data_IF_080915149962
#
_entry.id   IF_080915149962
#
_cell.length_a   1.000
_cell.length_b   1.000
_cell.length_c   1.000
_cell.angle_alpha   90.00
_cell.angle_beta   90.00
_cell.angle_gamma   90.00
#
_symmetry.space_group_name_H-M   'P 1'
#
loop_
_entity.id
_entity.type
_entity.pdbx_description
1 polymer ?
#
# COMPACT_ATOMS: atom_id res chain seq x y z
N UNK A 1 -0.21 -5.63 41.14
CA UNK A 1 0.56 -5.52 39.78
C UNK A 1 -0.09 -5.11 38.95
N UNK A 2 0.23 -4.28 37.73
CA UNK A 2 -0.70 -3.69 37.35
C UNK A 2 -0.74 -3.75 36.03
N UNK A 3 -2.19 -4.49 35.27
CA UNK A 3 -2.87 -5.26 33.95
C UNK A 3 -3.10 -4.51 33.03
N UNK A 4 -2.65 -3.11 33.32
CA UNK A 4 -3.53 -1.87 32.61
C UNK A 4 -2.63 -1.55 30.75
N UNK A 5 -1.74 -2.22 30.46
CA UNK A 5 -0.79 -2.06 29.37
C UNK A 5 -0.78 -2.62 28.03
N UNK A 6 -2.01 -3.30 28.21
CA UNK A 6 -2.68 -4.42 26.68
C UNK A 6 -3.39 -3.56 25.83
N UNK A 7 -3.90 -2.41 25.89
CA UNK A 7 -5.32 -1.65 25.62
C UNK A 7 -4.95 -0.88 24.43
N UNK A 8 -4.05 -0.08 24.76
CA UNK A 8 -3.45 1.06 23.54
C UNK A 8 -2.96 1.10 22.37
N UNK A 9 -1.79 0.14 22.13
CA UNK A 9 -0.73 -0.23 21.23
C UNK A 9 -1.89 -1.14 19.76
N UNK A 10 -3.27 -1.75 20.08
CA UNK A 10 -3.62 -2.11 19.18
C UNK A 10 -4.24 -1.31 18.32
N UNK A 11 -5.01 -0.33 18.75
CA UNK A 11 -5.85 1.21 18.45
C UNK A 11 -4.41 1.86 17.19
N UNK A 12 -3.52 2.16 17.68
CA UNK A 12 -2.53 2.80 16.99
C UNK A 12 -2.07 1.77 15.56
N UNK A 13 -2.11 0.71 16.17
CA UNK A 13 -1.73 -0.73 15.27
C UNK A 13 -2.89 -0.20 13.66
N UNK A 14 -3.87 -0.82 14.49
CA UNK A 14 -4.79 -0.58 13.41
C UNK A 14 -5.31 0.25 12.63
N UNK A 15 -4.74 1.91 13.06
CA UNK A 15 -4.97 3.17 12.48
C UNK A 15 -3.74 3.33 11.37
N UNK A 16 -2.55 2.47 11.59
CA UNK A 16 -1.71 2.43 10.53
C UNK A 16 -1.54 1.58 9.40
N UNK A 17 -2.52 0.74 9.82
CA UNK A 17 -2.90 -0.55 8.94
C UNK A 17 -4.16 0.21 7.60
N UNK A 18 -4.80 0.65 8.23
CA UNK A 18 -6.01 1.53 7.88
C UNK A 18 -5.37 2.93 6.80
N UNK A 19 -4.20 3.28 7.25
CA UNK A 19 -3.38 4.29 6.35
C UNK A 19 -2.94 3.87 5.36
N UNK A 20 -1.72 2.56 5.77
CA UNK A 20 -0.91 2.08 4.65
C UNK A 20 -2.30 1.22 3.74
N UNK A 21 -3.14 0.93 4.19
CA UNK A 21 -5.00 0.61 3.11
C UNK A 21 -5.30 1.83 2.06
N UNK A 22 -4.93 2.60 2.84
CA UNK A 22 -5.63 4.29 1.82
C UNK A 22 -4.56 4.06 0.70
N UNK A 23 -2.82 4.74 1.24
CA UNK A 23 -1.90 4.77 0.29
C UNK A 23 -1.97 3.53 -0.50
N UNK A 24 -2.21 2.81 -0.53
CA UNK A 24 -1.96 1.77 -1.63
C UNK A 24 -3.41 1.86 -2.86
N UNK A 25 -4.64 1.98 -2.13
CA UNK A 25 -5.76 2.33 -3.03
C UNK A 25 -5.34 4.01 -4.00
N UNK A 26 -4.75 4.94 -3.11
CA UNK A 26 -4.72 5.87 -4.18
C UNK A 26 -3.56 5.68 -4.87
N UNK A 27 -2.51 4.97 -4.66
CA UNK A 27 -1.78 4.57 -5.49
C UNK A 27 -2.35 3.59 -6.71
N UNK A 28 -2.76 2.88 -7.13
CA UNK A 28 -3.66 2.33 -7.96
C UNK A 28 -4.82 3.29 -8.84
N UNK A 29 -5.20 4.45 -7.95
CA UNK A 29 -6.25 5.23 -8.64
C UNK A 29 -5.67 6.05 -9.92
N UNK A 30 -4.13 6.73 -9.17
CA UNK A 30 -2.91 7.47 -9.69
C UNK A 30 -2.74 6.90 -11.43
N UNK A 31 -2.68 5.48 -11.51
CA UNK A 31 -2.24 4.73 -13.08
C UNK A 31 -3.16 5.18 -13.74
N UNK A 32 -2.20 5.75 -15.32
CA UNK A 32 -3.11 6.35 -16.59
C UNK A 32 -3.80 5.38 -17.17
N UNK A 33 -4.54 5.54 -17.93
CA UNK A 33 -5.06 4.45 -18.49
C UNK A 33 -4.88 4.39 -20.22
N UNK A 34 -4.72 3.81 -20.32
CA UNK A 34 -4.93 3.38 -21.77
C UNK A 34 -5.78 4.27 -22.71
N UNK A 35 -4.95 4.56 -23.62
CA UNK A 35 -5.62 5.87 -24.74
C UNK A 35 -7.03 4.41 -26.07
N UNK A 36 -6.47 3.40 -25.65
CA UNK A 36 -7.20 2.53 -26.48
C UNK A 36 -6.95 0.93 -26.41
N UNK A 37 -8.70 0.31 -26.57
CA UNK A 37 -8.43 -0.76 -25.94
C UNK A 37 -7.90 -2.30 -26.49
N UNK A 38 -6.51 -1.62 -26.58
CA UNK A 38 -5.04 -2.79 -27.74
C UNK A 38 -4.01 -3.09 -26.50
N UNK A 39 -3.67 -4.59 -26.99
CA UNK A 39 -2.90 -5.03 -25.50
C UNK A 39 -0.98 -3.82 -25.90
N UNK A 40 -1.13 -3.55 -27.44
CA UNK A 40 0.21 -2.67 -27.40
C UNK A 40 -0.10 -0.90 -26.75
N UNK A 41 -1.01 -0.64 -26.17
CA UNK A 41 -1.14 0.77 -25.06
C UNK A 41 -1.05 0.37 -24.32
N UNK A 42 -0.99 -0.98 -23.89
CA UNK A 42 -0.72 -1.58 -22.33
C UNK A 42 0.77 -1.34 -21.72
N UNK A 43 1.53 -1.66 -23.24
CA UNK A 43 2.91 -1.91 -23.83
C UNK A 43 3.75 -0.46 -23.14
N UNK A 44 2.73 0.85 -23.88
CA UNK A 44 3.44 1.49 -24.05
C UNK A 44 3.45 2.68 -22.60
N UNK A 45 2.57 2.20 -21.55
CA UNK A 45 2.44 2.76 -19.87
C UNK A 45 3.02 2.22 -19.35
N UNK A 46 3.85 0.82 -19.64
CA UNK A 46 4.45 -0.12 -19.17
C UNK A 46 5.31 0.65 -17.88
N UNK A 47 5.46 1.68 -17.77
CA UNK A 47 6.59 1.84 -16.97
C UNK A 47 5.81 2.76 -15.53
N UNK A 48 4.86 2.38 -16.05
CA UNK A 48 4.22 3.55 -14.82
C UNK A 48 3.14 2.44 -14.03
N UNK A 49 3.02 1.43 -15.00
CA UNK A 49 2.75 0.29 -13.74
C UNK A 49 3.60 -0.27 -13.38
N UNK A 50 5.03 -0.51 -13.59
CA UNK A 50 6.01 -0.87 -12.87
C UNK A 50 6.77 -0.13 -12.09
N UNK A 51 6.34 1.56 -12.14
CA UNK A 51 6.52 2.26 -10.83
C UNK A 51 5.89 1.60 -10.22
N UNK A 52 5.04 1.94 -10.03
CA UNK A 52 3.41 1.26 -9.55
C UNK A 52 3.59 -0.18 -8.40
N UNK A 53 4.14 -0.76 -9.12
CA UNK A 53 4.32 -2.49 -8.72
C UNK A 53 5.56 -1.96 -7.65
N UNK A 54 6.76 -1.65 -8.24
CA UNK A 54 7.63 -1.15 -7.08
C UNK A 54 6.67 -0.32 -6.07
N UNK A 55 6.59 0.32 -5.91
CA UNK A 55 6.12 1.29 -5.17
C UNK A 55 4.82 0.39 -3.78
N UNK A 56 4.35 -0.38 -4.39
CA UNK A 56 3.07 -0.97 -3.90
C UNK A 56 3.94 -2.29 -3.31
N UNK A 57 4.94 -2.87 -3.90
CA UNK A 57 5.88 -3.66 -2.58
C UNK A 57 6.24 -3.29 -1.88
N UNK A 58 6.91 -1.98 -1.83
CA UNK A 58 7.71 -0.86 -0.49
C UNK A 58 6.73 -0.75 0.20
N UNK A 59 5.28 -0.23 0.02
CA UNK A 59 4.07 0.07 0.94
C UNK A 59 4.12 -1.42 1.74
N UNK A 60 3.99 -2.45 1.14
CA UNK A 60 3.70 -4.08 1.55
C UNK A 60 4.63 -4.29 2.79
N UNK A 61 5.69 -3.87 2.17
CA UNK A 61 7.24 -4.45 3.22
C UNK A 61 7.12 -3.47 4.55
N UNK A 62 6.74 -2.32 4.39
CA UNK A 62 6.75 -1.39 5.27
C UNK A 62 5.63 -1.52 6.11
N UNK A 63 4.64 -2.39 5.58
CA UNK A 63 3.55 -2.33 6.28
C UNK A 63 3.92 -3.71 7.30
N UNK A 64 4.46 -4.81 6.50
CA UNK A 64 4.57 -6.07 7.24
C UNK A 64 6.05 -5.94 8.04
N UNK A 65 6.75 -4.83 8.19
CA UNK A 65 8.08 -4.43 9.08
C UNK A 65 7.51 -3.47 10.45
N UNK A 66 6.05 -3.07 9.94
CA UNK A 66 5.72 -2.31 11.13
C UNK A 66 4.55 -3.28 12.18
N UNK A 67 3.74 -4.26 11.37
CA UNK A 67 3.01 -4.90 12.11
C UNK A 67 3.86 -6.17 12.73
N UNK A 68 5.12 -6.70 12.48
CA UNK A 68 6.11 -7.49 12.87
C UNK A 68 6.83 -7.05 14.28
N UNK A 69 7.43 -5.68 13.64
CA UNK A 69 7.65 -4.43 14.98
C UNK A 69 7.30 -4.33 16.26
N UNK A 70 5.99 -4.31 16.16
CA UNK A 70 4.97 -3.72 17.38
C UNK A 70 4.65 -4.44 17.91
#
# INVERSE_FOLDING_TARGET
MDDSNFMTTNRLEAFYDAIIAIIVTVLVLELPQPASPAIESIWAIKNSYFAYFISFLMCTNLWQYHHVII
#
